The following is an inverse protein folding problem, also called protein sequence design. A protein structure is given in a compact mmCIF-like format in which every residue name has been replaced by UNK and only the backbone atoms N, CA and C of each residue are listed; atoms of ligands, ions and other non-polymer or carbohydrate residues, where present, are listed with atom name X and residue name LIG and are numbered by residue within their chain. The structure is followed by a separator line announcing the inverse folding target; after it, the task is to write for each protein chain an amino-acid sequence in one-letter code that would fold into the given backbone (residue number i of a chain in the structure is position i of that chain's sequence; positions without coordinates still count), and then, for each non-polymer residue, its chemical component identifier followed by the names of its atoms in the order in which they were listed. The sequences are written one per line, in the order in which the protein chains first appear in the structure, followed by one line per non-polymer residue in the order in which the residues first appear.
data_IF_309178930686
#
_entry.id   IF_309178930686
#
_cell.length_a   1.000
_cell.length_b   1.000
_cell.length_c   1.000
_cell.angle_alpha   90.00
_cell.angle_beta   90.00
_cell.angle_gamma   90.00
#
_symmetry.space_group_name_H-M   'P 1'
#
loop_
_entity.id
_entity.type
_entity.pdbx_description
1 polymer ?
#
# COMPACT_ATOMS: atom_id res chain seq x y z
N UNK A 1 -5.69 2.94 -3.19
CA UNK A 1 -5.26 2.16 -3.73
C UNK A 1 -3.46 2.02 -3.48
N UNK A 2 -2.67 2.46 -2.16
CA UNK A 2 -1.38 2.54 -2.12
C UNK A 2 -1.23 1.22 -1.52
N UNK A 3 -0.47 0.34 -2.29
CA UNK A 3 -0.42 -0.76 -1.52
C UNK A 3 1.21 -1.37 -1.24
N UNK A 4 1.96 0.18 -1.21
CA UNK A 4 3.42 0.08 -1.43
C UNK A 4 4.30 0.15 -2.25
N UNK A 5 4.14 -0.60 -3.39
CA UNK A 5 4.66 -0.55 -4.51
C UNK A 5 4.58 0.20 -5.03
N UNK A 6 5.60 0.45 -6.09
CA UNK A 6 5.85 1.38 -7.09
C UNK A 6 5.73 1.11 -8.22
N UNK A 7 4.62 1.41 -8.82
CA UNK A 7 4.26 1.28 -9.94
C UNK A 7 4.47 1.94 -11.42
N UNK A 8 4.57 1.68 -12.45
CA UNK A 8 4.60 2.78 -14.22
C UNK A 8 3.57 1.83 -14.70
N UNK A 9 2.41 3.00 -15.01
CA UNK A 9 1.53 2.84 -16.25
C UNK A 9 2.14 2.82 -17.25
N UNK A 10 2.09 1.66 -18.05
CA UNK A 10 2.62 0.73 -19.64
C UNK A 10 1.56 0.77 -20.68
N UNK A 11 0.77 0.69 -20.04
CA UNK A 11 -0.93 1.12 -21.17
C UNK A 11 -2.51 1.24 -20.69
N UNK A 12 -3.10 1.45 -21.63
CA UNK A 12 -4.75 1.86 -21.52
C UNK A 12 -5.61 1.69 -22.21
N UNK A 13 -6.04 0.05 -22.14
CA UNK A 13 -7.05 0.19 -23.25
C UNK A 13 -8.48 0.41 -23.15
N UNK A 14 -9.38 0.67 -23.92
CA UNK A 14 -10.58 0.72 -24.00
C UNK A 14 -11.13 -0.75 -23.69
N UNK A 15 -12.16 -1.28 -23.13
CA UNK A 15 -12.83 -2.21 -22.77
C UNK A 15 -14.63 -2.47 -23.61
N UNK A 16 -14.31 -3.25 -24.27
CA UNK A 16 -15.52 -3.57 -25.00
C UNK A 16 -16.65 -3.85 -23.98
N UNK A 17 -18.09 -3.19 -24.45
CA UNK A 17 -19.09 -3.11 -23.13
C UNK A 17 -18.84 -2.23 -22.39
N UNK A 18 -18.12 -1.47 -21.26
CA UNK A 18 -17.81 -0.79 -20.26
C UNK A 18 -17.21 0.46 -20.62
N UNK A 19 -17.97 1.58 -20.09
CA UNK A 19 -17.40 3.10 -20.20
C UNK A 19 -16.17 3.71 -19.61
N UNK A 20 -15.46 2.17 -18.65
CA UNK A 20 -14.33 2.72 -17.60
C UNK A 20 -12.90 1.94 -18.52
N UNK A 21 -12.16 2.67 -18.77
CA UNK A 21 -11.26 2.08 -19.34
C UNK A 21 -9.75 1.23 -18.63
N UNK A 22 -9.75 0.37 -19.19
CA UNK A 22 -8.75 -0.64 -18.34
C UNK A 22 -6.93 -0.10 -18.22
N UNK A 23 -6.47 0.30 -17.14
CA UNK A 23 -5.36 0.65 -17.07
C UNK A 23 -4.50 -0.93 -16.41
N UNK A 24 -2.96 -0.52 -17.51
CA UNK A 24 -2.18 -1.08 -16.91
C UNK A 24 -0.63 -0.81 -16.51
N UNK A 25 -0.26 -1.52 -15.11
CA UNK A 25 0.83 -0.71 -14.82
C UNK A 25 1.77 -2.46 -14.56
N UNK A 26 3.08 -1.97 -14.58
CA UNK A 26 4.30 -2.88 -14.19
C UNK A 26 4.99 -2.39 -12.88
N UNK A 27 6.07 -3.15 -12.15
CA UNK A 27 6.53 -2.43 -11.36
C UNK A 27 7.66 -2.12 -12.08
N UNK A 28 8.02 -0.95 -10.84
CA UNK A 28 9.25 0.08 -11.25
C UNK A 28 10.46 -0.43 -10.89
N UNK A 29 10.37 -1.37 -10.04
CA UNK A 29 11.63 -1.92 -9.10
C UNK A 29 12.41 -2.78 -10.47
N UNK A 30 13.76 -2.71 -10.44
CA UNK A 30 15.10 -3.11 -11.35
C UNK A 30 14.94 -4.71 -11.01
N UNK A 31 14.44 -5.24 -12.05
CA UNK A 31 14.58 -7.01 -12.28
C UNK A 31 12.66 -7.47 -11.82
N UNK A 32 11.84 -6.74 -11.54
CA UNK A 32 10.91 -6.97 -11.07
C UNK A 32 10.12 -7.15 -11.94
N UNK A 33 9.20 -8.11 -12.33
CA UNK A 33 8.29 -8.46 -13.65
C UNK A 33 6.60 -8.62 -13.00
N UNK A 34 6.21 -8.20 -11.81
CA UNK A 34 5.04 -7.93 -11.64
C UNK A 34 4.51 -7.19 -12.43
N UNK A 35 3.05 -7.27 -12.85
CA UNK A 35 2.21 -6.19 -13.25
C UNK A 35 1.03 -6.57 -12.37
N UNK A 36 -0.27 -5.53 -12.99
CA UNK A 36 -0.97 -4.83 -12.67
C UNK A 36 -2.15 -4.85 -13.16
N UNK A 37 -3.38 -4.61 -13.51
CA UNK A 37 -4.71 -4.53 -14.53
C UNK A 37 -5.81 -3.86 -13.65
N UNK A 38 -6.12 -2.79 -13.84
CA UNK A 38 -6.42 -1.83 -12.79
C UNK A 38 -8.07 -1.87 -13.79
N UNK A 39 -9.05 -1.91 -13.43
CA UNK A 39 -10.42 -1.79 -14.32
C UNK A 39 -11.56 -1.69 -12.87
N UNK A 40 -12.89 -1.11 -13.42
CA UNK A 40 -13.98 -0.64 -12.31
C UNK A 40 -14.52 -1.43 -13.29
N UNK A 41 -15.98 -1.95 -12.67
CA UNK A 41 -17.20 -2.88 -13.00
C UNK A 41 -17.77 -2.22 -13.83
N UNK A 42 -18.52 -2.92 -14.79
CA UNK A 42 -19.07 -2.42 -15.92
C UNK A 42 -20.43 -1.79 -15.23
N UNK A 43 -20.93 -2.53 -14.23
CA UNK A 43 -22.78 -2.48 -13.37
C UNK A 43 -22.44 -1.29 -12.35
N UNK A 44 -21.57 -1.43 -11.52
CA UNK A 44 -20.93 -0.75 -10.56
C UNK A 44 -19.76 0.03 -10.42
N UNK A 45 -19.71 0.95 -11.03
CA UNK A 45 -18.67 1.99 -11.03
C UNK A 45 -17.69 2.47 -10.39
N UNK A 46 -18.52 1.85 -8.74
CA UNK A 46 -18.13 2.40 -7.95
C UNK A 46 -17.00 0.82 -7.32
N UNK A 47 -17.34 -0.12 -7.57
CA UNK A 47 -15.97 -1.28 -7.92
C UNK A 47 -15.14 -1.06 -8.58
N UNK A 48 -13.82 -1.63 -7.95
CA UNK A 48 -12.75 -0.93 -8.73
C UNK A 48 -11.95 -3.07 -8.61
N UNK A 49 -11.66 -3.28 -9.90
CA UNK A 49 -11.27 -4.41 -9.78
C UNK A 49 -9.91 -4.31 -9.82
N UNK A 50 -8.73 -5.09 -9.07
CA UNK A 50 -7.38 -5.07 -9.48
C UNK A 50 -6.83 -6.25 -9.80
N UNK A 51 -6.24 -6.81 -10.61
CA UNK A 51 -5.49 -7.86 -10.84
C UNK A 51 -4.44 -7.93 -10.88
N UNK A 52 -3.44 -8.78 -10.22
CA UNK A 52 -1.73 -8.82 -10.08
C UNK A 52 -1.84 -9.99 -10.81
N UNK A 53 0.01 -9.79 -11.43
CA UNK A 53 0.06 -11.21 -12.10
C UNK A 53 1.86 -10.69 -11.75
N UNK A 54 2.34 -12.48 -11.36
CA UNK A 54 3.76 -12.46 -10.40
C UNK A 54 3.38 -12.17 -9.27
N UNK A 55 4.66 -12.60 -8.75
CA UNK A 55 5.33 -12.27 -7.47
C UNK A 55 6.75 -11.20 -7.02
N UNK A 56 6.55 -10.48 -6.63
CA UNK A 56 7.59 -9.33 -6.22
C UNK A 56 8.94 -10.19 -5.33
N UNK A 57 9.98 -9.72 -6.09
CA UNK A 57 11.13 -10.26 -5.90
C UNK A 57 12.08 -9.07 -4.67
N UNK A 58 11.08 -8.39 -4.47
CA UNK A 58 12.23 -7.26 -3.65
C UNK A 58 10.95 -7.07 -2.23
N UNK A 59 12.07 -6.42 -1.24
CA UNK A 59 10.64 -5.28 -0.13
C UNK A 59 9.82 -4.20 -0.44
N UNK A 60 8.84 -4.17 -0.09
CA UNK A 60 8.08 -2.97 -0.19
C UNK A 60 8.86 -1.28 0.49
N UNK A 61 8.63 -0.52 -1.01
CA UNK A 61 9.68 0.73 -0.57
C UNK A 61 9.26 1.18 0.15
N UNK A 62 8.04 1.40 0.63
CA UNK A 62 7.03 1.90 2.45
C UNK A 62 7.98 0.89 3.45
N UNK A 63 8.41 -0.14 3.15
CA UNK A 63 9.16 -0.51 4.58
C UNK A 63 10.25 -0.71 4.45
N UNK A 64 10.98 -0.16 3.06
CA UNK A 64 12.66 0.31 3.10
C UNK A 64 12.65 1.70 3.70
N UNK A 65 11.62 2.60 3.38
CA UNK A 65 11.57 3.83 4.28
C UNK A 65 11.41 4.05 5.79
N UNK A 66 10.75 3.19 6.32
CA UNK A 66 10.74 2.68 7.63
C UNK A 66 12.58 2.32 8.33
N UNK A 67 12.65 1.29 7.83
CA UNK A 67 14.00 0.77 8.46
C UNK A 67 14.97 1.79 8.25
N UNK A 68 14.83 2.42 7.33
CA UNK A 68 16.54 3.00 7.05
C UNK A 68 16.19 4.71 8.16
N UNK A 69 15.13 4.79 8.99
CA UNK A 69 14.86 5.86 9.90
C UNK A 69 14.91 5.58 11.53
N UNK A 70 15.26 4.28 12.18
CA UNK A 70 15.48 3.78 12.50
C UNK A 70 16.65 3.23 13.22
N UNK A 71 17.76 4.24 14.30
CA UNK A 71 18.38 3.84 15.19
C UNK A 71 18.00 2.34 15.38
N UNK A 72 18.84 1.18 15.96
CA UNK A 72 18.67 0.06 16.64
C UNK A 72 18.63 0.64 18.16
N UNK A 73 17.72 1.31 18.65
CA UNK A 73 17.80 1.33 20.39
C UNK A 73 16.20 1.22 20.60
N UNK A 74 15.39 0.55 20.72
CA UNK A 74 14.67 0.26 22.05
C UNK A 74 14.27 -1.43 21.94
N UNK A 75 14.67 -2.02 23.02
CA UNK A 75 13.23 -3.50 23.23
C UNK A 75 12.13 -2.97 24.14
N UNK A 76 11.30 -2.99 23.44
CA UNK A 76 9.99 -3.60 24.70
C UNK A 76 9.54 -2.08 25.83
N UNK A 77 8.25 -1.29 24.91
CA UNK A 77 7.39 -0.60 26.07
C UNK A 77 6.20 -0.28 25.46
N UNK A 78 5.45 -1.51 25.27
CA UNK A 78 3.95 -1.42 25.34
C UNK A 78 3.38 -1.75 26.68
N UNK A 79 3.80 -0.51 27.53
CA UNK A 79 3.04 0.11 28.90
C UNK A 79 1.84 1.21 28.58
N UNK A 80 1.16 0.25 28.69
CA UNK A 80 -0.32 1.61 28.46
C UNK A 80 -0.38 2.36 29.65
N UNK A 81 -0.03 3.96 29.74
CA UNK A 81 -0.21 4.25 30.79
C UNK A 81 -1.68 4.91 30.57
N UNK A 82 -2.35 3.96 31.35
CA UNK A 82 -3.87 4.35 32.13
C UNK A 82 -3.27 6.04 32.41
N UNK A 83 -3.81 7.33 32.06
CA UNK A 83 -3.78 8.53 32.69
C UNK A 83 -5.16 8.98 33.59
N UNK A 84 -5.28 7.92 34.83
CA UNK A 84 -5.97 8.66 36.21
C UNK A 84 -5.41 9.98 36.74
N UNK A 85 -5.94 11.35 37.04
CA UNK A 85 -5.54 11.93 37.82
C UNK A 85 -5.38 11.99 39.22
N UNK A 86 -4.80 11.86 40.06
CA UNK A 86 -4.71 12.20 41.24
C UNK A 86 -4.31 13.91 41.72
N UNK A 87 -5.95 14.09 42.21
CA UNK A 87 -5.63 14.86 43.43
C UNK A 87 -4.95 15.27 44.39
N UNK A 88 -3.92 16.01 44.95
CA UNK A 88 -3.29 16.49 45.60
C UNK A 88 -3.92 16.57 47.19
N UNK A 89 -4.17 16.43 48.43
CA UNK A 89 -4.15 17.11 49.71
C UNK A 89 -2.94 17.22 50.61
N UNK A 90 -2.50 17.90 51.01
CA UNK A 90 -1.65 17.85 51.87
C UNK A 90 -1.95 18.30 53.43
N UNK A 91 -1.01 18.10 53.90
CA UNK A 91 -1.25 18.04 55.50
C UNK A 91 -0.38 18.98 55.70
#
# INVERSE_FOLDING_TARGET
MDDGFKWRKYGKKSVKNSPNPRNYYKCSSGGCDVKKRVERDREDSAFVITTYDGVHNHESPCMVYYNNQIPLAVPNAWTFQDSSPHSSSSS
#
